data_IF_070876602797
#
_entry.id   IF_070876602797
#
_cell.length_a   1.000
_cell.length_b   1.000
_cell.length_c   1.000
_cell.angle_alpha   90.00
_cell.angle_beta   90.00
_cell.angle_gamma   90.00
#
_symmetry.space_group_name_H-M   'P 1'
#
loop_
_entity.id
_entity.type
_entity.pdbx_description
1 polymer ?
#
# COMPACT_ATOMS: atom_id res chain seq x y z
N UNK A 1 11.04 8.91 -2.67
CA UNK A 1 9.89 9.42 -2.16
C UNK A 1 10.08 10.12 -1.01
N UNK A 2 9.52 11.16 0.06
CA UNK A 2 9.49 11.68 1.09
C UNK A 2 8.12 11.73 1.81
N UNK A 3 8.54 10.74 2.96
CA UNK A 3 6.91 10.85 3.81
C UNK A 3 7.01 11.52 4.69
N UNK A 4 5.64 12.53 4.05
CA UNK A 4 5.12 13.23 5.25
C UNK A 4 3.72 13.15 5.69
N UNK A 5 3.05 11.62 6.00
CA UNK A 5 1.65 11.03 6.06
C UNK A 5 2.50 10.40 7.86
N UNK A 6 3.27 9.64 8.01
CA UNK A 6 2.88 9.09 8.90
C UNK A 6 2.61 9.63 10.51
N UNK A 7 2.14 9.16 11.18
CA UNK A 7 1.80 9.79 12.42
C UNK A 7 2.32 9.13 13.59
N UNK A 8 3.12 8.03 13.63
CA UNK A 8 3.17 7.91 14.54
C UNK A 8 4.27 8.00 15.75
N UNK A 9 4.54 7.46 16.97
CA UNK A 9 5.23 8.30 18.16
C UNK A 9 6.59 8.91 17.63
N UNK A 10 7.03 7.89 17.33
CA UNK A 10 8.67 7.59 16.82
C UNK A 10 9.20 8.80 15.77
N UNK A 11 8.22 8.96 14.87
CA UNK A 11 8.08 9.91 13.84
C UNK A 11 8.17 11.47 14.33
N UNK A 12 7.28 11.54 15.67
CA UNK A 12 7.15 12.81 16.10
C UNK A 12 8.28 13.14 16.97
N UNK A 13 8.90 12.28 17.03
CA UNK A 13 10.14 12.75 18.35
C UNK A 13 11.64 12.99 17.76
N UNK A 14 11.71 12.46 15.92
CA UNK A 14 12.22 12.80 15.33
C UNK A 14 12.20 13.98 14.27
N UNK A 15 11.19 14.70 13.97
CA UNK A 15 10.42 15.96 13.37
C UNK A 15 10.62 15.37 12.21
N UNK A 16 9.88 14.07 11.33
CA UNK A 16 10.22 13.69 10.52
C UNK A 16 8.34 13.54 9.94
N UNK A 17 7.87 12.70 9.28
CA UNK A 17 6.40 11.91 8.98
C UNK A 17 5.37 13.08 8.73
N UNK A 18 4.22 13.11 9.27
CA UNK A 18 3.25 13.89 9.34
C UNK A 18 3.06 15.09 10.23
N UNK A 19 3.89 15.29 11.31
CA UNK A 19 4.17 16.39 11.31
C UNK A 19 5.74 17.61 11.13
N UNK A 20 5.74 17.56 9.02
CA UNK A 20 6.13 17.85 8.35
C UNK A 20 4.62 18.94 7.78
N UNK A 21 3.90 18.82 7.62
CA UNK A 21 2.35 18.91 7.26
C UNK A 21 2.36 20.67 8.07
N UNK A 22 2.81 20.78 9.08
CA UNK A 22 2.98 22.26 9.63
C UNK A 22 4.29 22.78 9.29
N UNK A 23 5.33 22.39 8.25
CA UNK A 23 6.49 22.89 7.86
C UNK A 23 6.38 23.45 6.28
N UNK A 24 5.69 23.83 5.73
CA UNK A 24 5.31 23.23 4.40
C UNK A 24 6.74 23.71 3.57
N UNK A 25 6.86 24.76 4.25
CA UNK A 25 8.39 25.89 3.57
C UNK A 25 10.07 24.65 3.86
N UNK A 26 10.31 23.99 5.11
CA UNK A 26 11.26 23.42 5.31
C UNK A 26 10.64 22.08 4.49
N UNK A 27 9.71 21.43 3.96
CA UNK A 27 9.15 20.42 3.35
C UNK A 27 9.71 20.68 1.50
N UNK A 28 9.91 21.84 1.18
CA UNK A 28 10.08 22.44 -0.02
C UNK A 28 11.36 22.44 -0.27
N UNK A 29 12.28 22.72 0.97
CA UNK A 29 13.31 23.15 0.88
C UNK A 29 14.02 21.64 0.86
N UNK A 30 13.58 20.28 1.62
CA UNK A 30 14.13 19.23 1.75
C UNK A 30 13.76 18.47 0.61
N UNK A 31 12.65 19.12 -0.85
CA UNK A 31 12.68 18.38 -1.85
C UNK A 31 14.04 19.10 -2.80
N UNK A 32 14.09 20.59 -2.80
CA UNK A 32 15.14 20.84 -3.55
C UNK A 32 16.55 20.13 -3.43
N UNK A 33 16.84 20.25 -2.04
CA UNK A 33 17.94 19.27 -2.05
C UNK A 33 17.88 17.71 -1.93
N UNK A 34 17.06 17.42 -2.24
CA UNK A 34 16.74 16.07 -2.45
C UNK A 34 17.22 15.94 -3.94
N UNK A 35 16.40 16.49 -4.85
CA UNK A 35 16.12 16.91 -6.12
C UNK A 35 17.56 17.40 -6.66
N UNK A 36 18.33 18.18 -6.23
CA UNK A 36 20.06 18.48 -6.58
C UNK A 36 20.56 17.27 -6.34
N UNK A 37 20.75 16.30 -5.86
CA UNK A 37 21.18 15.18 -4.78
C UNK A 37 21.02 13.95 -5.92
N UNK A 38 20.22 14.21 -7.09
CA UNK A 38 19.53 12.50 -7.06
C UNK A 38 19.24 12.54 -9.02
N UNK A 39 19.19 12.06 -9.84
CA UNK A 39 18.82 12.56 -11.12
C UNK A 39 17.21 11.42 -11.30
N UNK A 40 16.57 10.72 -10.43
CA UNK A 40 15.05 10.63 -10.24
C UNK A 40 14.27 11.14 -9.57
N UNK A 41 12.58 10.99 -10.14
CA UNK A 41 12.00 11.72 -9.41
C UNK A 41 11.91 11.66 -8.08
N UNK A 42 11.66 13.09 -7.21
CA UNK A 42 11.80 12.98 -5.88
C UNK A 42 10.09 13.67 -5.56
N UNK A 43 9.53 12.39 -5.66
CA UNK A 43 7.81 12.51 -4.78
C UNK A 43 7.92 12.45 -3.14
N UNK A 44 6.37 13.41 -3.19
CA UNK A 44 5.84 13.27 -1.89
C UNK A 44 4.39 12.40 -1.24
N UNK A 45 4.71 12.12 -0.34
CA UNK A 45 3.36 11.31 0.20
C UNK A 45 2.57 12.16 1.23
N UNK A 46 1.78 12.59 1.47
CA UNK A 46 1.31 13.53 2.64
C UNK A 46 -0.31 12.85 3.06
N UNK A 47 -0.67 13.39 4.23
CA UNK A 47 -2.21 13.42 4.56
C UNK A 47 -2.90 14.54 4.31
N UNK A 48 -4.01 14.88 4.38
CA UNK A 48 -4.94 16.05 4.19
C UNK A 48 -4.40 17.53 5.20
N UNK A 49 -3.64 17.46 6.33
CA UNK A 49 -3.77 17.96 7.17
C UNK A 49 -3.36 17.14 8.54
N UNK A 50 -3.19 17.99 9.33
CA UNK A 50 -2.92 17.68 10.86
C UNK A 50 -4.06 18.13 11.76
N UNK A 51 -3.90 17.52 13.09
CA UNK A 51 -4.71 17.84 14.46
C UNK A 51 -5.86 18.43 14.45
N UNK A 52 -6.22 20.47 14.10
CA UNK A 52 -7.15 20.94 14.42
C UNK A 52 -6.97 21.56 13.15
N UNK A 53 -5.62 21.10 11.82
CA UNK A 53 -5.80 21.99 10.63
C UNK A 53 -7.21 21.82 10.01
N UNK A 54 -7.27 23.09 8.76
CA UNK A 54 -8.47 23.49 8.44
C UNK A 54 -7.89 22.31 6.60
N UNK A 55 -8.08 21.34 6.38
CA UNK A 55 -7.80 20.65 5.13
C UNK A 55 -7.85 21.65 4.03
N UNK A 56 -8.99 22.28 3.80
CA UNK A 56 -9.01 23.25 2.74
C UNK A 56 -8.47 24.47 2.08
N UNK A 57 -7.58 24.54 3.35
CA UNK A 57 -6.37 25.96 3.66
C UNK A 57 -5.10 24.88 3.66
N UNK A 58 -5.07 23.97 4.82
CA UNK A 58 -3.26 23.49 4.45
C UNK A 58 -3.24 22.82 3.27
N UNK A 59 -3.80 22.14 2.48
CA UNK A 59 -3.29 21.03 1.50
C UNK A 59 -3.14 21.80 0.73
N UNK A 60 -3.45 22.90 -0.06
CA UNK A 60 -3.54 23.66 -1.12
C UNK A 60 -2.51 24.57 -1.40
N UNK A 61 -2.09 25.49 0.53
CA UNK A 61 -0.44 25.86 0.13
C UNK A 61 0.51 25.02 0.36
N UNK A 62 0.25 23.36 0.90
CA UNK A 62 1.54 22.09 1.43
C UNK A 62 1.83 22.12 -0.32
N UNK A 63 0.89 21.65 -1.06
CA UNK A 63 0.62 21.21 -2.26
C UNK A 63 2.02 22.35 -3.59
N UNK A 64 1.14 23.64 -3.32
CA UNK A 64 1.96 24.72 -3.99
C UNK A 64 3.47 24.81 -3.46
N UNK A 65 3.76 24.94 -2.55
CA UNK A 65 5.24 24.91 -2.04
C UNK A 65 5.96 23.89 -2.55
N UNK A 66 5.35 22.75 -2.53
CA UNK A 66 6.23 21.59 -3.05
C UNK A 66 6.52 21.73 -4.19
N UNK A 67 5.28 22.18 -5.26
CA UNK A 67 5.09 22.19 -6.82
C UNK A 67 6.38 23.31 -7.07
N UNK A 68 6.32 24.59 -6.14
CA UNK A 68 7.39 25.43 -6.00
C UNK A 68 8.48 25.31 -6.00
N UNK A 69 8.85 23.92 -5.63
CA UNK A 69 10.20 22.66 -5.04
C UNK A 69 10.33 22.32 -6.36
N UNK A 70 9.81 22.14 -6.98
CA UNK A 70 9.45 20.71 -8.43
C UNK A 70 9.08 20.07 -8.49
N UNK A 71 8.17 19.35 -7.05
CA UNK A 71 7.80 18.18 -7.14
C UNK A 71 6.71 17.70 -8.11
N UNK A 72 7.05 17.26 -9.36
CA UNK A 72 5.34 16.48 -10.05
C UNK A 72 4.63 15.89 -9.62
N UNK A 73 5.08 15.21 -8.71
CA UNK A 73 4.34 13.79 -8.08
C UNK A 73 3.55 13.51 -6.47
N UNK A 74 2.88 13.59 -6.39
CA UNK A 74 2.48 13.72 -4.90
C UNK A 74 1.13 12.38 -4.81
N UNK A 75 1.73 11.70 -3.37
CA UNK A 75 0.56 10.66 -3.00
C UNK A 75 -0.35 11.49 -2.03
N UNK A 76 -1.52 11.41 -1.88
CA UNK A 76 -2.15 12.13 -0.75
C UNK A 76 -3.04 11.07 -0.16
N UNK A 77 -2.52 10.87 0.95
CA UNK A 77 -3.81 10.05 2.22
C UNK A 77 -4.99 11.09 2.58
N UNK A 78 -6.01 10.60 1.92
CA UNK A 78 -7.38 11.51 1.73
C UNK A 78 -8.27 11.21 3.83
N UNK A 79 -6.94 11.55 4.52
CA UNK A 79 -7.36 11.68 5.77
C UNK A 79 -6.84 12.52 6.46
N UNK A 80 -7.42 13.22 7.62
CA UNK A 80 -5.58 14.63 8.34
C UNK A 80 -5.04 12.98 9.59
N UNK A 81 -4.64 13.30 10.07
CA UNK A 81 -3.41 12.73 10.81
C UNK A 81 -3.53 13.24 12.35
N UNK A 82 -4.05 12.91 13.29
CA UNK A 82 -3.69 13.44 14.46
C UNK A 82 -2.24 12.63 15.07
N UNK A 83 -1.90 13.80 15.49
CA UNK A 83 -0.05 13.42 16.44
C UNK A 83 -0.70 13.14 17.41
N UNK A 84 -1.52 13.11 18.26
CA UNK A 84 -1.76 12.93 19.70
C UNK A 84 -3.27 12.49 19.69
N UNK A 85 -3.22 11.88 21.17
CA UNK A 85 -4.46 10.95 21.22
C UNK A 85 -4.75 9.79 20.44
N UNK A 86 -4.10 9.35 19.00
CA UNK A 86 -4.42 8.53 18.67
C UNK A 86 -3.25 7.42 18.08
N UNK A 87 -3.39 6.07 18.40
CA UNK A 87 -2.70 5.56 18.27
C UNK A 87 -2.25 5.47 16.47
N UNK A 88 -1.56 5.07 15.71
CA UNK A 88 -1.11 4.28 13.91
C UNK A 88 -2.23 3.93 13.30
N UNK A 89 -2.91 2.95 13.84
CA UNK A 89 -4.07 2.28 13.85
C UNK A 89 -5.33 3.11 13.50
N UNK A 90 -5.39 3.68 14.69
CA UNK A 90 -6.79 4.89 14.67
C UNK A 90 -6.98 5.72 14.02
N UNK A 91 -5.31 6.25 13.91
CA UNK A 91 -5.30 7.20 13.18
C UNK A 91 -5.42 6.97 10.80
N UNK A 92 -5.56 5.85 10.73
CA UNK A 92 -5.99 5.00 9.38
C UNK A 92 -7.50 4.41 9.29
N UNK A 93 -7.98 4.72 10.63
CA UNK A 93 -9.91 4.11 11.17
C UNK A 93 -10.40 4.97 11.53
N UNK A 94 -10.17 6.00 12.25
CA UNK A 94 -11.04 6.98 12.91
C UNK A 94 -11.28 7.83 11.85
N UNK A 95 -10.41 9.40 11.43
CA UNK A 95 -10.56 10.64 10.91
C UNK A 95 -11.23 10.44 9.65
N UNK A 96 -12.39 11.04 9.06
CA UNK A 96 -12.85 10.73 7.64
C UNK A 96 -12.42 10.57 6.60
N UNK A 97 -12.79 9.98 5.94
CA UNK A 97 -11.95 10.15 4.33
C UNK A 97 -12.65 11.33 3.36
N UNK A 98 -11.38 11.94 3.05
CA UNK A 98 -12.29 13.24 2.21
C UNK A 98 -11.10 12.49 0.93
N UNK A 99 -12.40 12.23 -0.08
CA UNK A 99 -11.90 11.98 -1.31
C UNK A 99 -11.96 13.14 -2.27
N UNK A 100 -13.19 13.71 -2.03
CA UNK A 100 -13.69 15.22 -3.19
C UNK A 100 -12.49 15.94 -2.84
N UNK A 101 -11.77 16.07 -1.72
CA UNK A 101 -11.06 17.22 -1.40
C UNK A 101 -9.25 16.72 -2.46
N UNK A 102 -9.19 15.73 -2.37
CA UNK A 102 -8.32 15.39 -3.40
C UNK A 102 -8.63 15.19 -4.77
N UNK A 103 -9.88 15.23 -5.09
CA UNK A 103 -10.28 15.64 -7.08
C UNK A 103 -10.62 17.05 -6.91
N UNK A 104 -10.70 18.36 -6.01
CA UNK A 104 -10.57 19.55 -5.73
C UNK A 104 -8.87 20.03 -5.84
N UNK A 105 -7.81 19.00 -5.62
CA UNK A 105 -6.69 19.66 -5.15
C UNK A 105 -6.17 19.21 -6.58
N UNK A 106 -6.89 17.73 -7.66
CA UNK A 106 -6.29 17.43 -9.17
C UNK A 106 -6.46 18.99 -10.15
N UNK A 107 -8.27 19.66 -9.55
CA UNK A 107 -8.95 20.65 -10.38
C UNK A 107 -7.47 22.10 -9.85
N UNK A 108 -7.38 22.05 -9.11
CA UNK A 108 -6.30 23.38 -8.46
C UNK A 108 -5.05 22.90 -9.36
N UNK A 109 -4.62 22.15 -9.47
CA UNK A 109 -3.34 21.52 -9.92
C UNK A 109 -3.04 20.77 -10.81
N UNK A 110 -3.48 20.75 -12.27
CA UNK A 110 -3.70 19.88 -13.39
C UNK A 110 -2.58 19.51 -14.00
N UNK A 111 -1.59 19.95 -13.40
CA UNK A 111 0.02 19.83 -14.02
C UNK A 111 0.85 18.88 -13.04
N UNK A 112 0.26 18.83 -11.74
CA UNK A 112 0.26 17.79 -10.33
C UNK A 112 -0.11 16.11 -11.26
N UNK A 113 0.88 14.94 -10.99
CA UNK A 113 0.35 14.03 -10.70
C UNK A 113 -0.13 13.94 -9.35
N UNK A 114 -1.30 13.31 -9.04
CA UNK A 114 -2.00 13.65 -8.03
C UNK A 114 -2.62 11.69 -7.90
N UNK A 115 -1.90 11.01 -6.73
CA UNK A 115 -2.36 10.18 -6.65
C UNK A 115 -3.20 9.72 -5.14
N UNK A 116 -4.38 9.38 -4.99
CA UNK A 116 -5.34 9.09 -3.71
C UNK A 116 -5.13 8.19 -3.71
N UNK A 117 -4.88 8.06 -1.61
CA UNK A 117 -4.88 6.49 -0.73
C UNK A 117 -6.05 6.94 0.48
N UNK A 118 -5.71 5.51 0.74
CA UNK A 118 -6.66 5.28 2.02
C UNK A 118 -7.83 4.69 2.06
N UNK A 119 -8.42 3.99 2.47
CA UNK A 119 -9.50 3.01 2.45
C UNK A 119 -9.91 2.59 0.93
N UNK A 120 -9.21 2.17 0.54
CA UNK A 120 -9.77 1.37 -0.87
C UNK A 120 -9.57 0.32 -1.22
N UNK A 121 -10.28 -0.73 -1.73
CA UNK A 121 -10.59 -2.21 -0.98
C UNK A 121 -10.36 -2.87 -1.92
N UNK A 122 -10.67 -2.40 -3.48
CA UNK A 122 -10.84 -3.14 -4.78
C UNK A 122 -10.26 -2.14 -5.92
N UNK A 123 -9.98 -3.05 -6.87
CA UNK A 123 -9.40 -2.48 -8.06
C UNK A 123 -10.73 -2.01 -9.16
N UNK A 124 -12.10 -1.99 -8.47
CA UNK A 124 -13.12 -1.08 -9.20
C UNK A 124 -13.23 0.20 -8.62
N UNK A 125 -12.60 0.18 -7.02
CA UNK A 125 -12.77 1.07 -6.37
C UNK A 125 -11.20 2.56 -7.13
N UNK A 126 -10.40 1.42 -7.05
CA UNK A 126 -9.37 2.10 -8.07
C UNK A 126 -9.66 3.04 -9.42
N UNK A 127 -10.42 2.07 -10.28
CA UNK A 127 -10.74 2.10 -11.40
C UNK A 127 -11.41 3.47 -11.72
N UNK A 128 -12.46 3.51 -10.55
CA UNK A 128 -13.45 5.08 -10.33
C UNK A 128 -12.14 6.13 -10.18
N UNK A 129 -11.17 5.89 -9.30
CA UNK A 129 -10.73 7.44 -9.28
C UNK A 129 -10.10 7.48 -10.29
N UNK A 130 -9.35 6.74 -10.93
CA UNK A 130 -8.98 6.96 -12.18
C UNK A 130 -9.64 7.45 -13.06
N UNK A 131 -11.22 6.93 -13.58
CA UNK A 131 -11.95 7.53 -14.27
C UNK A 131 -12.36 9.41 -13.73
N UNK A 132 -12.45 8.89 -12.30
CA UNK A 132 -12.80 10.63 -12.15
C UNK A 132 -11.57 11.96 -12.22
N UNK A 133 -10.51 11.35 -12.94
CA UNK A 133 -9.44 12.10 -13.47
C UNK A 133 -8.38 11.78 -12.56
N UNK A 134 -8.19 11.50 -12.02
CA UNK A 134 -7.12 11.59 -10.59
C UNK A 134 -5.84 10.37 -11.24
N UNK A 135 -4.65 11.03 -11.45
CA UNK A 135 -4.05 9.96 -12.46
C UNK A 135 -2.84 8.91 -11.87
N UNK A 136 -3.60 8.68 -10.62
CA UNK A 136 -3.31 7.15 -9.67
C UNK A 136 -3.94 6.89 -8.32
N UNK A 137 -3.81 5.43 -7.68
CA UNK A 137 -4.29 5.38 -7.37
C UNK A 137 -3.25 4.31 -6.21
N UNK A 138 -3.23 4.57 -5.03
CA UNK A 138 -2.28 4.11 -4.01
C UNK A 138 -3.06 2.70 -3.35
N UNK A 139 -3.08 1.57 -3.08
CA UNK A 139 -3.90 0.81 -2.59
C UNK A 139 -3.08 0.13 -1.36
N UNK A 140 -3.14 0.25 -0.12
CA UNK A 140 -2.04 -0.54 0.96
C UNK A 140 -2.33 -1.73 1.60
N UNK A 141 -3.29 -1.90 2.77
CA UNK A 141 -3.89 -2.42 3.65
C UNK A 141 -4.20 -3.87 2.71
N UNK A 142 -5.45 -3.52 1.58
CA UNK A 142 -5.72 -4.72 0.65
C UNK A 142 -4.76 -5.22 0.41
N UNK A 143 -4.06 -4.69 -1.11
CA UNK A 143 -2.97 -5.38 -1.53
C UNK A 143 -2.19 -6.56 -0.59
N UNK A 144 -2.10 -5.99 1.16
CA UNK A 144 -1.40 -6.74 1.87
C UNK A 144 -2.65 -7.94 2.57
N UNK A 145 -3.46 -7.68 2.47
CA UNK A 145 -4.29 -8.87 3.39
C UNK A 145 -4.59 -9.81 2.30
N UNK A 146 -5.40 -9.37 1.19
CA UNK A 146 -5.95 -10.00 0.40
C UNK A 146 -5.38 -9.48 -0.98
N UNK A 147 -4.15 -9.85 -1.38
CA UNK A 147 -2.86 -9.37 -2.45
C UNK A 147 -3.47 -10.39 -3.49
N UNK A 148 -4.36 -11.46 -3.63
CA UNK A 148 -4.78 -11.89 -5.33
C UNK A 148 -5.95 -11.37 -5.72
N UNK A 149 -7.04 -10.97 -4.61
CA UNK A 149 -8.04 -9.85 -5.00
C UNK A 149 -7.69 -8.41 -5.73
N UNK A 150 -6.47 -7.93 -5.50
CA UNK A 150 -5.77 -6.43 -5.77
C UNK A 150 -5.08 -6.82 -6.80
N UNK A 151 -4.13 -7.51 -6.55
CA UNK A 151 -2.79 -7.85 -7.59
C UNK A 151 -2.96 -8.43 -8.67
N UNK A 152 -4.02 -9.71 -8.45
CA UNK A 152 -3.53 -10.79 -9.91
C UNK A 152 -4.39 -9.66 -11.34
N UNK A 153 -5.19 -9.35 -10.76
CA UNK A 153 -6.06 -8.89 -12.33
C UNK A 153 -5.52 -7.30 -12.51
N UNK A 154 -4.76 -6.60 -11.73
CA UNK A 154 -3.90 -5.10 -11.86
C UNK A 154 -3.85 -4.57 -13.19
N UNK A 155 -2.92 -6.10 -13.81
CA UNK A 155 -2.40 -5.59 -14.77
C UNK A 155 -3.31 -5.82 -16.44
N UNK A 156 -4.63 -6.34 -16.38
CA UNK A 156 -5.51 -5.93 -17.29
C UNK A 156 -6.59 -5.14 -17.16
N UNK A 157 -7.15 -4.86 -15.75
CA UNK A 157 -7.89 -4.05 -15.67
C UNK A 157 -7.39 -2.47 -15.15
N UNK A 158 -6.65 -2.43 -14.90
CA UNK A 158 -6.08 -1.01 -14.64
C UNK A 158 -4.73 -0.64 -16.11
N UNK A 159 -4.16 -1.40 -16.46
CA UNK A 159 -3.07 -0.88 -17.58
C UNK A 159 -3.62 -1.47 -18.65
N UNK A 160 -4.24 -1.79 -18.82
CA UNK A 160 -4.80 -2.80 -20.50
C UNK A 160 -4.29 -3.44 -20.77
N UNK A 161 -3.19 -4.17 -20.01
CA UNK A 161 -1.81 -5.04 -20.61
C UNK A 161 -1.67 -6.24 -19.82
N UNK A 162 -0.85 -7.41 -20.61
CA UNK A 162 -0.31 -8.73 -19.89
C UNK A 162 -2.03 -9.69 -19.54
N UNK A 163 -2.22 -10.23 -18.73
CA UNK A 163 -3.26 -11.32 -18.32
C UNK A 163 -3.08 -11.36 -16.32
N UNK A 164 -4.65 -11.96 -16.31
CA UNK A 164 -4.59 -11.90 -14.91
C UNK A 164 -3.84 -12.87 -14.71
N UNK A 165 -3.17 -12.75 -13.57
CA UNK A 165 -2.01 -13.73 -12.89
C UNK A 165 -3.06 -15.27 -12.15
N UNK A 166 -2.30 -16.06 -11.75
CA UNK A 166 -3.30 -17.41 -10.53
C UNK A 166 -2.41 -17.12 -9.84
N UNK A 167 -3.35 -16.88 -8.86
CA UNK A 167 -2.36 -17.21 -7.33
C UNK A 167 -2.07 -18.36 -7.28
N UNK A 168 -2.20 -19.59 -7.70
CA UNK A 168 -1.68 -20.66 -7.00
C UNK A 168 -0.45 -21.21 -8.25
N UNK A 169 -0.22 -20.01 -9.69
CA UNK A 169 1.00 -20.42 -10.11
C UNK A 169 1.75 -19.44 -9.39
N UNK A 170 1.69 -18.30 -8.65
CA UNK A 170 2.05 -17.04 -7.87
C UNK A 170 3.13 -17.79 -6.70
N UNK A 171 2.19 -19.08 -6.39
CA UNK A 171 2.97 -19.78 -4.97
C UNK A 171 3.98 -20.88 -5.61
N UNK A 172 3.86 -21.34 -6.53
CA UNK A 172 5.00 -22.25 -7.20
C UNK A 172 6.16 -21.22 -7.82
N UNK A 173 5.67 -19.94 -8.37
CA UNK A 173 6.74 -19.22 -8.73
C UNK A 173 7.63 -18.62 -7.33
N UNK A 174 7.31 -18.78 -6.16
CA UNK A 174 7.88 -18.38 -4.86
C UNK A 174 8.59 -19.43 -4.57
N UNK A 175 8.87 -20.46 -4.85
CA UNK A 175 9.50 -21.65 -4.68
C UNK A 175 11.12 -21.33 -4.57
N UNK A 176 11.63 -21.25 -5.80
CA UNK A 176 12.79 -20.85 -6.15
C UNK A 176 13.55 -19.81 -5.22
N UNK A 177 12.48 -18.68 -5.21
CA UNK A 177 12.61 -17.64 -4.01
C UNK A 177 13.45 -18.39 -2.28
N UNK A 178 11.91 -19.02 -1.88
CA UNK A 178 12.31 -19.96 -0.52
C UNK A 178 13.73 -20.76 -0.31
N UNK A 179 13.98 -21.50 -1.51
CA UNK A 179 15.13 -22.24 -1.37
C UNK A 179 16.08 -21.45 -1.26
N UNK A 180 15.85 -20.24 -2.34
CA UNK A 180 17.62 -19.51 -2.22
C UNK A 180 17.44 -18.88 -1.19
N UNK A 181 16.37 -18.65 -0.51
CA UNK A 181 16.65 -17.66 0.87
C UNK A 181 16.70 -18.46 2.34
N UNK A 182 16.34 -19.88 1.80
CA UNK A 182 16.45 -21.08 3.13
C UNK A 182 18.17 -21.27 2.89
N UNK A 183 18.48 -21.29 1.41
CA UNK A 183 20.16 -21.41 1.16
C UNK A 183 20.91 -20.99 1.92
N UNK A 184 20.45 -18.71 1.78
CA UNK A 184 21.49 -18.30 2.66
C UNK A 184 21.52 -18.25 4.21
N UNK A 185 20.90 -19.10 4.57
CA UNK A 185 20.65 -19.33 6.56
C UNK A 185 19.35 -18.53 6.66
N UNK A 186 18.45 -17.68 5.73
CA UNK A 186 16.98 -17.31 6.09
C UNK A 186 15.99 -18.58 6.74
N UNK A 187 15.13 -17.88 7.61
CA UNK A 187 13.99 -18.90 7.90
C UNK A 187 12.75 -18.79 6.77
N UNK A 188 11.98 -19.74 6.92
CA UNK A 188 10.62 -20.17 5.65
C UNK A 188 9.55 -18.64 6.60
N UNK A 189 9.74 -18.50 7.65
CA UNK A 189 8.41 -18.04 8.14
C UNK A 189 8.46 -16.18 7.50
N UNK A 190 9.96 -15.70 7.09
CA UNK A 190 10.26 -14.44 6.91
C UNK A 190 9.77 -14.32 5.57
N UNK A 191 9.41 -15.40 5.21
CA UNK A 191 9.05 -14.80 3.85
C UNK A 191 7.15 -15.28 3.75
N UNK A 192 6.99 -16.83 4.04
CA UNK A 192 5.95 -16.85 4.60
C UNK A 192 4.86 -15.89 5.03
N UNK A 193 5.34 -15.59 5.94
CA UNK A 193 4.30 -14.25 6.53
C UNK A 193 3.68 -13.17 5.86
N UNK A 194 4.11 -12.99 4.58
CA UNK A 194 3.88 -12.43 3.45
C UNK A 194 2.99 -13.09 2.92
N UNK A 195 2.61 -14.35 2.39
CA UNK A 195 2.03 -15.03 2.01
C UNK A 195 0.45 -15.22 2.48
N UNK A 196 0.50 -15.41 3.50
CA UNK A 196 -0.71 -15.68 4.83
C UNK A 196 -2.65 -15.24 3.88
N UNK A 197 -2.27 -13.98 3.32
CA UNK A 197 -3.25 -13.34 2.09
C UNK A 197 -3.55 -14.10 1.34
N UNK A 198 -2.85 -15.00 0.85
CA UNK A 198 -3.08 -14.68 -1.04
C UNK A 198 -4.43 -15.34 -1.24
N UNK A 199 -4.64 -16.70 -0.61
CA UNK A 199 -6.54 -17.59 -0.67
C UNK A 199 -7.61 -16.55 0.19
N UNK A 200 -7.21 -15.39 0.96
CA UNK A 200 -8.37 -14.56 1.83
C UNK A 200 -9.44 -15.02 1.05
N UNK A 201 -10.66 -15.51 1.69
CA UNK A 201 -11.84 -15.43 1.66
C UNK A 201 -12.38 -16.41 0.24
N UNK A 202 -11.37 -17.23 0.03
CA UNK A 202 -11.28 -18.25 -0.62
C UNK A 202 -11.36 -19.94 -0.14
N UNK A 203 -12.11 -21.31 -0.86
CA UNK A 203 -11.73 -22.71 -0.30
C UNK A 203 -10.42 -22.52 0.01
N UNK A 204 -10.36 -23.50 1.41
CA UNK A 204 -8.79 -23.68 1.83
C UNK A 204 -8.04 -22.79 2.37
N UNK A 205 -8.45 -21.88 2.48
CA UNK A 205 -7.93 -20.27 3.05
C UNK A 205 -7.40 -20.09 4.29
N UNK A 206 -8.60 -21.33 5.28
CA UNK A 206 -8.12 -20.90 6.77
C UNK A 206 -6.86 -21.72 7.00
N UNK A 207 -6.70 -23.67 5.91
CA UNK A 207 -5.73 -24.67 6.50
C UNK A 207 -4.86 -24.02 6.00
N UNK A 208 -4.78 -23.56 4.71
CA UNK A 208 -3.61 -22.60 4.57
C UNK A 208 -2.58 -21.69 5.26
N UNK A 209 -3.46 -20.41 5.91
CA UNK A 209 -2.75 -19.95 6.90
C UNK A 209 -2.71 -20.62 8.05
N UNK A 210 -2.93 -21.28 9.15
CA UNK A 210 -2.98 -22.09 9.56
C UNK A 210 -1.32 -23.29 9.71
N UNK A 211 -1.40 -24.08 8.49
CA UNK A 211 0.15 -24.69 7.99
C UNK A 211 0.63 -23.50 8.34
N UNK A 212 0.88 -22.49 7.44
CA UNK A 212 1.95 -21.83 6.97
C UNK A 212 2.44 -21.07 8.54
N UNK A 213 1.40 -20.61 9.67
CA UNK A 213 1.34 -19.72 11.14
C UNK A 213 2.12 -20.70 11.68
N UNK A 214 1.64 -22.05 12.22
CA UNK A 214 2.04 -23.16 13.26
C UNK A 214 3.28 -23.96 12.42
N UNK A 215 3.72 -24.09 10.97
CA UNK A 215 4.92 -24.71 10.68
C UNK A 215 5.87 -24.12 10.44
N UNK A 216 5.98 -22.62 9.46
CA UNK A 216 6.73 -22.35 8.76
C UNK A 216 8.22 -21.53 9.93
N UNK A 217 7.62 -21.68 11.48
CA UNK A 217 8.60 -21.02 12.34
C UNK A 217 9.57 -21.89 12.74
N UNK A 218 9.64 -23.43 12.66
CA UNK A 218 10.07 -24.85 12.97
C UNK A 218 11.67 -24.70 12.04
N UNK A 219 12.87 -25.03 12.46
CA UNK A 219 14.38 -25.25 12.11
C UNK A 219 14.29 -25.85 10.89
N UNK A 220 13.07 -26.85 10.57
CA UNK A 220 13.31 -28.12 9.46
C UNK A 220 11.98 -27.53 8.29
N UNK A 221 11.69 -26.60 8.90
CA UNK A 221 10.78 -25.86 8.04
C UNK A 221 11.32 -25.58 6.40
N UNK A 222 10.98 -26.29 5.29
CA UNK A 222 11.06 -26.14 3.95
C UNK A 222 10.13 -25.86 2.68
N UNK A 223 10.14 -25.55 1.54
CA UNK A 223 9.35 -25.54 0.51
C UNK A 223 7.82 -26.43 0.95
N UNK A 224 8.45 -27.74 1.03
CA UNK A 224 7.30 -28.75 1.21
C UNK A 224 6.27 -28.63 2.19
N UNK A 225 6.61 -27.68 2.90
CA UNK A 225 5.48 -26.66 3.86
C UNK A 225 4.08 -26.19 3.21
N UNK A 226 5.02 -25.27 2.21
CA UNK A 226 4.40 -24.52 1.66
C UNK A 226 3.56 -25.69 0.40
N UNK A 227 3.80 -26.65 -0.55
CA UNK A 227 3.48 -27.10 -1.46
C UNK A 227 2.55 -27.97 -0.79
N UNK A 228 2.19 -28.30 0.60
CA UNK A 228 1.17 -29.37 1.25
C UNK A 228 0.63 -28.53 1.54
N UNK A 229 0.56 -27.39 1.64
CA UNK A 229 -0.45 -26.51 2.45
C UNK A 229 -1.17 -25.61 1.04
N UNK A 230 -0.54 -25.55 -0.25
CA UNK A 230 -1.06 -25.30 -1.43
C UNK A 230 -2.05 -26.35 -1.91
N UNK A 231 -1.47 -27.59 -1.51
CA UNK A 231 -2.03 -29.06 -1.96
C UNK A 231 -3.55 -28.65 -1.34
N UNK A 232 -4.06 -28.54 -0.20
CA UNK A 232 -5.27 -28.37 0.55
C UNK A 232 -6.26 -27.29 0.13
N UNK A 233 -5.81 -26.34 -0.71
CA UNK A 233 -6.47 -25.08 -1.29
C UNK A 233 -6.96 -25.54 -2.39
N UNK A 234 -6.01 -25.99 -3.37
CA UNK A 234 -6.49 -26.60 -5.07
C UNK A 234 -7.59 -27.72 -4.68
N UNK A 235 -7.23 -28.91 -3.81
CA UNK A 235 -8.30 -29.76 -3.47
C UNK A 235 -10.10 -28.71 -3.16
N UNK A 236 -9.93 -27.89 -1.85
CA UNK A 236 -10.39 -27.11 -1.72
C UNK A 236 -11.85 -26.07 -3.13
N UNK A 237 -10.65 -26.17 -3.92
CA UNK A 237 -10.90 -24.84 -5.10
C UNK A 237 -11.77 -26.47 -6.22
N UNK A 238 -11.00 -27.22 -6.15
CA UNK A 238 -12.06 -28.36 -6.81
C UNK A 238 -13.60 -28.87 -6.78
N UNK A 239 -13.45 -29.14 -5.47
CA UNK A 239 -14.78 -29.59 -4.99
C UNK A 239 -15.69 -28.66 -5.10
N UNK A 240 -15.30 -27.26 -4.44
CA UNK A 240 -16.08 -25.89 -4.73
C UNK A 240 -16.64 -26.31 -6.39
N UNK A 241 -15.87 -26.69 -7.28
CA UNK A 241 -16.17 -26.02 -8.76
C UNK A 241 -16.85 -27.22 -8.76
N UNK A 242 -16.94 -28.79 -8.32
CA UNK A 242 -17.83 -30.15 -9.17
C UNK A 242 -18.85 -29.84 -8.10
N UNK A 243 -19.23 -28.80 -7.11
CA UNK A 243 -20.29 -28.70 -6.27
C UNK A 243 -21.31 -27.75 -7.12
N UNK A 244 -20.77 -26.91 -7.60
CA UNK A 244 -21.64 -25.70 -8.38
C UNK A 244 -21.94 -26.18 -9.35
#
# INVERSE_FOLDING_TARGET
NLNVGCPSDRVQSGCFGAVLMERPALVADCVRAMRDAVDVDVTVKCRIGVDDQDPEHVLPEFLAQIVAAGCERVIVHARKAWLQGLSPKENRDIPPLDYDLVHRMKQLFPNLHISVNGGITSLGQAQAFLDGGLDGVMIGRAAYHQPADILCAADPVIFGQGRQSDPVQAVHAMIPYIEAHLSAGGRLHQVTRHMLGLFAGRPGARGWRRMLSEGAARPTAGPELVLAALAQVTAALEERAQAG
#
